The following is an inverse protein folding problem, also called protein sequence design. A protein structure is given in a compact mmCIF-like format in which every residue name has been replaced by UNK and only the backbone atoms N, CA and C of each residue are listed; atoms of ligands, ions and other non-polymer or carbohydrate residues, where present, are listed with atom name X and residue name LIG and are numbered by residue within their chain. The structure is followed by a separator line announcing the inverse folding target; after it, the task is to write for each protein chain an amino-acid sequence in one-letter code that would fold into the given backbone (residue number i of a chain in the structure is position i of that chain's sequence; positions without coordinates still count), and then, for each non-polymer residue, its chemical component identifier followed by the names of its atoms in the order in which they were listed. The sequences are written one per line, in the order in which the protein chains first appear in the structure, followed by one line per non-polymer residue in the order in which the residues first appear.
data_IF_029946681162
#
_entry.id   IF_029946681162
#
_cell.length_a   1.000
_cell.length_b   1.000
_cell.length_c   1.000
_cell.angle_alpha   90.00
_cell.angle_beta   90.00
_cell.angle_gamma   90.00
#
_symmetry.space_group_name_H-M   'P 1'
#
loop_
_entity.id
_entity.type
_entity.pdbx_description
1 polymer ?
#
# COMPACT_ATOMS: atom_id res chain seq x y z
N UNK A 1 11.32 20.03 8.20
CA UNK A 1 10.69 19.15 9.53
C UNK A 1 10.57 17.40 9.11
N UNK A 2 10.38 17.12 8.05
CA UNK A 2 10.14 15.41 8.16
C UNK A 2 11.59 14.79 8.49
N UNK A 3 12.51 15.41 8.22
CA UNK A 3 14.32 15.10 8.42
C UNK A 3 14.43 15.26 10.22
N UNK A 4 13.73 15.43 10.62
CA UNK A 4 13.74 15.01 12.50
C UNK A 4 13.19 13.76 13.07
N UNK A 5 12.37 13.07 11.76
CA UNK A 5 12.47 11.67 12.45
C UNK A 5 13.65 10.85 12.10
N UNK A 6 14.15 11.52 11.14
CA UNK A 6 15.89 10.76 11.14
C UNK A 6 15.40 9.14 10.81
N UNK A 7 15.92 7.80 11.84
CA UNK A 7 15.51 6.45 11.34
C UNK A 7 14.26 6.27 12.00
N UNK A 8 13.50 6.81 12.69
CA UNK A 8 12.00 6.73 12.60
C UNK A 8 10.76 6.90 11.75
N UNK A 9 11.92 7.56 10.68
CA UNK A 9 10.86 7.87 9.23
C UNK A 9 10.65 6.52 8.70
N UNK A 10 9.13 6.51 8.54
CA UNK A 10 8.86 5.07 7.56
C UNK A 10 8.48 6.19 6.27
N UNK A 11 7.96 5.19 5.39
CA UNK A 11 7.58 5.22 4.03
C UNK A 11 6.97 6.69 3.93
N UNK A 12 6.80 7.81 2.82
CA UNK A 12 6.26 8.54 2.78
C UNK A 12 5.04 7.91 1.71
N UNK A 13 4.10 8.16 1.84
CA UNK A 13 2.51 7.72 1.11
C UNK A 13 2.45 8.54 -0.17
N UNK A 14 3.08 8.87 -1.05
CA UNK A 14 2.02 9.81 -2.20
C UNK A 14 0.86 9.17 -2.80
N UNK A 15 -0.09 9.76 -2.21
CA UNK A 15 -1.33 9.39 -2.81
C UNK A 15 -2.00 10.24 -4.04
N UNK A 16 -2.26 9.60 -4.63
CA UNK A 16 -3.03 10.27 -5.98
C UNK A 16 -4.52 10.22 -6.23
N UNK A 17 -4.86 11.49 -6.69
CA UNK A 17 -6.38 11.46 -6.42
C UNK A 17 -7.10 10.79 -7.55
N UNK A 18 -8.24 10.61 -7.24
CA UNK A 18 -9.31 9.64 -7.72
C UNK A 18 -8.96 10.11 -9.29
N UNK A 19 -9.48 11.04 -9.73
CA UNK A 19 -9.26 11.66 -11.21
C UNK A 19 -7.86 11.55 -11.82
N UNK A 20 -6.88 10.96 -11.06
CA UNK A 20 -5.36 11.51 -11.59
C UNK A 20 -5.09 9.97 -12.35
N UNK A 21 -5.41 9.90 -14.13
CA UNK A 21 -5.56 9.00 -14.45
C UNK A 21 -3.91 8.68 -15.57
N UNK A 22 -3.69 7.38 -16.15
CA UNK A 22 -2.63 7.12 -16.22
C UNK A 22 -1.83 7.74 -18.13
N UNK A 23 -2.66 8.84 -18.26
CA UNK A 23 -2.87 9.86 -19.47
C UNK A 23 -1.80 10.57 -18.64
N UNK A 24 -2.27 11.47 -17.80
CA UNK A 24 -0.95 12.04 -16.81
C UNK A 24 0.50 11.61 -16.42
N UNK A 25 0.64 10.08 -16.41
CA UNK A 25 1.91 9.61 -16.21
C UNK A 25 3.17 10.94 -16.35
N UNK A 26 3.49 11.10 -18.08
CA UNK A 26 4.38 12.34 -17.66
C UNK A 26 4.48 13.37 -16.44
N UNK A 27 3.35 13.46 -15.93
CA UNK A 27 3.68 14.46 -14.83
C UNK A 27 4.07 13.74 -13.58
N UNK A 28 2.87 12.87 -13.13
CA UNK A 28 4.17 11.92 -12.31
C UNK A 28 5.33 12.03 -11.92
N UNK A 29 6.18 11.55 -13.49
CA UNK A 29 7.46 11.15 -13.52
C UNK A 29 8.09 12.46 -13.18
N UNK A 30 7.51 13.51 -13.69
CA UNK A 30 8.10 15.01 -13.31
C UNK A 30 8.04 15.19 -11.86
N UNK A 31 7.70 14.99 -11.28
CA UNK A 31 7.01 15.00 -9.98
C UNK A 31 7.65 13.92 -8.77
N UNK A 32 7.84 13.25 -9.40
CA UNK A 32 8.80 11.75 -8.25
C UNK A 32 9.96 12.55 -8.55
N UNK A 33 10.86 12.31 -9.92
CA UNK A 33 12.45 12.59 -10.11
C UNK A 33 12.84 14.00 -8.87
N UNK A 34 11.88 14.61 -8.80
CA UNK A 34 12.42 15.63 -8.01
C UNK A 34 11.68 15.98 -6.26
N UNK A 35 11.95 14.74 -5.76
CA UNK A 35 11.31 14.36 -4.62
C UNK A 35 12.81 13.93 -3.77
N UNK A 36 13.25 14.94 -2.63
CA UNK A 36 14.24 14.16 -1.67
C UNK A 36 14.84 13.23 -2.01
N UNK A 37 16.32 12.75 -2.14
CA UNK A 37 16.59 11.11 -2.01
C UNK A 37 16.60 10.72 -0.63
N UNK A 38 17.39 9.75 -0.38
CA UNK A 38 17.23 8.93 0.72
C UNK A 38 15.81 8.67 1.46
N UNK A 39 14.57 9.36 1.32
CA UNK A 39 13.43 8.95 1.67
C UNK A 39 12.62 8.20 0.87
N UNK A 40 11.93 6.73 1.47
CA UNK A 40 10.99 5.94 0.75
C UNK A 40 9.81 6.65 0.85
N UNK A 41 9.63 6.34 -0.24
CA UNK A 41 8.05 6.88 -0.84
C UNK A 41 7.05 5.40 -1.18
N UNK A 42 5.72 5.32 -1.10
CA UNK A 42 4.80 4.84 -1.14
C UNK A 42 4.22 5.40 -2.72
N UNK A 43 3.78 4.75 -3.63
CA UNK A 43 2.80 5.81 -4.51
C UNK A 43 1.50 4.94 -4.35
N UNK A 44 0.16 5.41 -4.33
CA UNK A 44 -1.09 4.87 -4.50
C UNK A 44 -1.54 5.15 -5.76
N UNK A 45 -1.83 3.94 -6.93
CA UNK A 45 -3.10 4.43 -7.57
C UNK A 45 -4.22 4.48 -7.58
N UNK A 46 -5.10 5.27 -7.71
CA UNK A 46 -6.76 5.29 -7.32
C UNK A 46 -7.74 5.40 -8.95
N UNK A 47 -6.99 5.46 -9.72
CA UNK A 47 -7.77 5.28 -10.94
C UNK A 47 -7.51 3.90 -11.64
N UNK A 48 -8.53 3.59 -12.45
CA UNK A 48 -8.23 2.33 -12.82
C UNK A 48 -7.47 2.26 -14.16
N UNK A 49 -7.40 3.44 -15.06
CA UNK A 49 -6.68 3.29 -16.14
C UNK A 49 -4.98 2.86 -15.51
N UNK A 50 -4.88 2.79 -14.16
CA UNK A 50 -3.31 2.63 -14.17
C UNK A 50 -3.30 0.59 -14.11
N UNK A 51 -4.70 0.14 -14.31
CA UNK A 51 -4.07 -1.41 -14.31
C UNK A 51 -3.58 -2.04 -15.82
N UNK A 52 -2.65 -2.75 -15.43
CA UNK A 52 -2.41 -3.31 -16.32
C UNK A 52 -1.18 -2.11 -17.15
N UNK A 53 -0.94 -1.12 -16.23
CA UNK A 53 0.17 -0.20 -16.98
C UNK A 53 2.09 -0.37 -16.97
N UNK A 54 2.83 -1.39 -17.72
CA UNK A 54 4.25 -1.53 -17.02
C UNK A 54 4.73 -0.90 -16.96
N UNK A 55 5.01 0.93 -17.64
CA UNK A 55 5.57 1.62 -17.82
C UNK A 55 5.55 2.33 -16.42
N UNK A 56 4.04 2.70 -15.84
CA UNK A 56 4.01 2.97 -14.51
C UNK A 56 4.91 2.15 -13.36
N UNK A 57 4.75 0.45 -13.44
CA UNK A 57 4.98 -0.04 -12.41
C UNK A 57 7.13 0.56 -12.96
N UNK A 58 7.53 0.10 -13.97
CA UNK A 58 8.49 0.40 -14.45
C UNK A 58 9.51 1.55 -13.73
N UNK A 59 8.53 2.77 -14.53
CA UNK A 59 8.97 4.17 -13.07
C UNK A 59 9.26 3.73 -12.18
N UNK A 60 8.53 3.52 -11.25
CA UNK A 60 8.70 3.38 -9.95
C UNK A 60 9.97 2.26 -9.68
N UNK A 61 10.17 1.07 -10.18
CA UNK A 61 10.58 0.50 -10.22
C UNK A 61 12.54 1.26 -10.69
N UNK A 62 12.53 2.00 -11.41
CA UNK A 62 14.18 2.53 -11.93
C UNK A 62 14.29 3.51 -9.99
N UNK A 63 13.34 4.37 -9.88
CA UNK A 63 13.05 5.37 -8.87
C UNK A 63 13.43 4.35 -7.39
N UNK A 64 13.06 3.19 -7.32
CA UNK A 64 13.14 2.76 -5.85
C UNK A 64 11.83 2.88 -4.91
N UNK A 65 10.76 3.49 -5.94
CA UNK A 65 9.15 3.74 -5.13
C UNK A 65 8.45 2.64 -5.11
N UNK A 66 8.36 2.69 -3.44
CA UNK A 66 7.25 1.40 -3.67
C UNK A 66 5.80 1.60 -4.29
N UNK A 67 5.04 0.88 -5.27
CA UNK A 67 3.69 0.83 -5.54
C UNK A 67 3.26 0.73 -3.75
N UNK A 68 1.79 1.21 -4.08
CA UNK A 68 0.87 0.92 -2.34
C UNK A 68 0.29 0.27 -2.63
N UNK A 69 0.21 -1.25 -2.54
CA UNK A 69 -1.07 -2.43 -2.70
C UNK A 69 -2.24 -2.17 -1.85
N UNK A 70 -3.58 -1.68 -2.29
CA UNK A 70 -4.81 -1.53 -1.62
C UNK A 70 -5.61 -2.20 -2.22
N UNK A 71 -6.16 -2.82 -0.43
CA UNK A 71 -7.19 -3.74 -0.73
C UNK A 71 -8.14 -2.31 -0.32
N UNK A 72 -8.97 -2.21 -1.68
CA UNK A 72 -10.11 -1.41 -1.66
C UNK A 72 -10.78 -1.76 -2.52
N UNK A 73 -12.34 -1.58 -3.00
CA UNK A 73 -13.52 -1.76 -3.66
C UNK A 73 -13.73 -1.16 -4.81
N UNK A 74 -12.92 0.55 -4.80
CA UNK A 74 -12.87 1.03 -5.80
C UNK A 74 -11.30 1.29 -6.38
N UNK A 75 -10.48 1.03 -5.68
CA UNK A 75 -9.14 1.62 -6.13
C UNK A 75 -8.65 0.13 -7.18
N UNK A 76 -7.48 0.66 -7.67
CA UNK A 76 -6.71 -0.33 -8.66
C UNK A 76 -6.24 -1.44 -7.86
N UNK A 77 -6.56 -2.60 -8.25
CA UNK A 77 -5.51 -3.93 -7.61
C UNK A 77 -4.54 -4.59 -8.32
N UNK A 78 -3.61 -3.12 -7.53
CA UNK A 78 -2.43 -3.98 -8.54
C UNK A 78 -1.64 -4.58 -7.72
N UNK A 79 -0.59 -5.54 -7.49
CA UNK A 79 -0.21 -6.38 -6.04
C UNK A 79 1.55 -6.96 -6.60
N UNK A 80 2.13 -6.06 -6.80
CA UNK A 80 3.53 -6.18 -7.43
C UNK A 80 4.14 -5.14 -6.07
N UNK A 81 5.30 -5.37 -6.02
CA UNK A 81 6.47 -4.97 -5.21
C UNK A 81 7.46 -4.10 -6.47
N UNK A 82 7.98 -2.74 -6.12
CA UNK A 82 8.27 -2.14 -7.54
C UNK A 82 9.91 -1.71 -6.64
N UNK A 83 9.91 -1.71 -5.19
CA UNK A 83 11.11 -1.12 -4.46
C UNK A 83 11.47 -2.46 -3.78
N UNK A 84 12.54 -2.26 -2.79
CA UNK A 84 13.03 -2.85 -1.62
C UNK A 84 12.65 -2.87 -0.58
N UNK A 85 11.18 -2.61 -0.66
CA UNK A 85 10.13 -2.70 0.10
C UNK A 85 8.98 -2.75 -0.24
N UNK A 86 7.72 -3.46 0.57
CA UNK A 86 6.65 -3.62 0.23
C UNK A 86 5.68 -2.88 1.05
N UNK A 87 4.84 -1.88 0.89
CA UNK A 87 4.07 -0.92 1.25
C UNK A 87 2.36 -1.68 0.92
N UNK A 88 1.36 -2.43 2.11
CA UNK A 88 -0.25 -2.79 1.97
C UNK A 88 -0.90 -1.82 2.49
N UNK A 89 -1.59 -1.43 2.21
CA UNK A 89 -2.98 -0.37 3.03
C UNK A 89 -4.08 -1.54 3.08
N UNK A 90 -4.96 -2.44 4.13
CA UNK A 90 -6.10 -3.21 4.25
C UNK A 90 -7.24 -1.58 4.06
N UNK A 91 -8.03 -1.48 3.61
CA UNK A 91 -8.70 -0.24 3.52
C UNK A 91 -10.05 -1.19 3.42
N UNK A 92 -10.93 -0.72 3.99
CA UNK A 92 -12.59 -0.83 3.54
C UNK A 92 -13.82 0.52 3.31
N UNK A 93 -14.72 -0.03 3.38
CA UNK A 93 -16.19 1.42 2.92
C UNK A 93 -15.82 1.72 4.30
N UNK A 94 -16.01 3.10 4.07
CA UNK A 94 -16.33 4.09 5.39
C UNK A 94 -18.24 3.86 5.92
N UNK A 95 -17.94 4.15 7.30
CA UNK A 95 -19.29 4.64 7.58
C UNK A 95 -20.29 3.06 8.13
N UNK A 96 -19.12 1.55 7.51
CA UNK A 96 -20.26 0.36 7.38
C UNK A 96 -20.41 -0.20 8.93
N UNK A 97 -19.05 0.04 9.81
CA UNK A 97 -19.38 -0.34 11.10
C UNK A 97 -20.13 0.47 11.84
N UNK A 98 -20.90 0.40 12.72
CA UNK A 98 -21.48 1.47 14.51
C UNK A 98 -20.43 2.03 15.31
N UNK A 99 -19.33 0.78 15.55
CA UNK A 99 -18.19 1.27 16.08
C UNK A 99 -16.77 0.29 15.77
N UNK A 100 -15.28 0.54 16.40
CA UNK A 100 -14.22 -0.39 16.36
C UNK A 100 -13.77 -0.45 17.49
N UNK A 101 -14.96 -1.42 18.25
CA UNK A 101 -14.40 -2.26 19.81
C UNK A 101 -14.31 -3.66 19.59
N UNK A 102 -14.23 -4.07 18.17
CA UNK A 102 -14.64 -5.80 18.12
C UNK A 102 -14.47 -5.84 16.41
N UNK A 103 -14.20 -6.83 16.20
CA UNK A 103 -14.31 -7.59 14.18
C UNK A 103 -15.70 -7.71 14.39
N UNK A 104 -16.56 -6.82 13.22
CA UNK A 104 -17.65 -7.02 13.32
C UNK A 104 -17.76 -7.69 11.79
N UNK A 105 -16.91 -7.58 10.78
CA UNK A 105 -16.91 -8.43 9.45
C UNK A 105 -15.78 -8.79 9.34
N UNK A 106 -15.69 -10.35 9.56
CA UNK A 106 -14.54 -11.15 9.07
C UNK A 106 -13.78 -11.45 7.44
N UNK A 107 -12.81 -10.82 7.15
CA UNK A 107 -12.20 -10.98 6.10
C UNK A 107 -11.03 -12.10 5.59
N UNK A 108 -11.88 -13.22 6.29
CA UNK A 108 -10.26 -13.89 6.48
C UNK A 108 -9.72 -14.19 4.83
N UNK A 109 -10.39 -15.04 4.02
CA UNK A 109 -9.99 -15.39 2.51
C UNK A 109 -9.38 -13.87 1.89
N UNK A 110 -9.40 -12.91 2.30
CA UNK A 110 -8.83 -11.76 1.79
C UNK A 110 -7.11 -11.25 2.48
N UNK A 111 -7.55 -11.82 3.47
CA UNK A 111 -6.57 -11.80 4.72
C UNK A 111 -5.37 -12.84 4.52
N UNK A 112 -5.83 -14.23 4.16
CA UNK A 112 -5.43 -15.65 3.89
C UNK A 112 -4.54 -15.18 2.18
N UNK A 113 -4.78 -14.51 1.85
CA UNK A 113 -4.59 -14.19 0.45
C UNK A 113 -3.39 -12.83 0.56
N UNK A 114 -3.64 -11.67 1.41
CA UNK A 114 -2.26 -10.88 1.32
C UNK A 114 -1.59 -11.41 2.28
N UNK A 115 -1.81 -12.30 2.92
CA UNK A 115 -0.86 -12.69 3.78
C UNK A 115 0.20 -13.90 2.79
N UNK A 116 -0.61 -14.55 2.26
CA UNK A 116 0.09 -15.33 0.91
C UNK A 116 0.93 -14.66 0.30
N UNK A 117 0.30 -12.84 -0.59
CA UNK A 117 1.23 -12.54 -1.31
C UNK A 117 2.53 -12.07 -0.52
N UNK A 118 2.34 -12.01 0.98
CA UNK A 118 3.28 -11.31 2.18
C UNK A 118 4.66 -12.18 1.81
N UNK A 119 4.27 -13.37 1.75
CA UNK A 119 5.43 -14.55 2.12
C UNK A 119 5.94 -14.98 0.42
N UNK A 120 4.85 -14.35 -0.49
CA UNK A 120 6.11 -14.73 -1.63
C UNK A 120 6.25 -13.88 -2.30
N UNK A 121 6.83 -12.52 -1.42
CA UNK A 121 7.91 -11.07 -1.81
C UNK A 121 9.26 -11.84 -2.16
N UNK A 122 9.21 -11.41 -3.42
CA UNK A 122 10.97 -11.51 -3.79
C UNK A 122 11.64 -11.23 -2.68
N UNK A 123 13.07 -11.98 -3.05
CA UNK A 123 13.87 -11.67 -1.56
C UNK A 123 14.98 -9.99 -1.71
N UNK A 124 14.37 -9.41 -2.63
CA UNK A 124 14.82 -8.20 -2.93
C UNK A 124 14.55 -7.10 -1.53
N UNK A 125 13.19 -7.74 -1.35
CA UNK A 125 12.27 -7.03 -0.54
C UNK A 125 12.49 -7.43 0.85
N UNK A 126 12.99 -6.33 1.51
CA UNK A 126 13.61 -7.15 2.60
C UNK A 126 12.62 -6.14 3.62
N UNK A 127 11.50 -5.53 3.18
CA UNK A 127 10.46 -4.81 4.63
C UNK A 127 9.71 -4.97 4.53
N UNK A 128 8.59 -4.91 4.83
CA UNK A 128 6.69 -5.10 4.67
C UNK A 128 6.43 -3.73 5.17
N UNK A 129 5.79 -2.78 4.83
CA UNK A 129 4.98 -1.78 5.72
C UNK A 129 3.52 -2.14 5.36
N UNK A 130 2.72 -2.65 6.93
CA UNK A 130 1.33 -3.24 6.53
C UNK A 130 0.66 -2.03 7.75
N UNK A 131 -0.94 -1.37 7.15
CA UNK A 131 -1.57 -0.61 7.09
C UNK A 131 -2.40 -0.74 7.38
N UNK A 132 -3.78 -1.19 8.80
CA UNK A 132 -5.09 -1.44 8.54
C UNK A 132 -5.73 -0.68 9.00
N UNK A 133 -7.12 -0.28 8.39
CA UNK A 133 -7.96 0.75 8.60
C UNK A 133 -9.00 -0.01 9.29
N UNK A 134 -9.40 0.24 10.40
CA UNK A 134 -10.96 -0.19 11.52
C UNK A 134 -11.97 -0.42 10.42
N UNK A 135 -11.91 0.28 9.24
CA UNK A 135 -13.48 0.11 8.08
C UNK A 135 -12.68 -1.45 7.11
N UNK A 136 -11.76 -2.16 7.60
CA UNK A 136 -11.33 -3.35 6.80
C UNK A 136 -12.58 -4.38 7.06
N UNK A 137 -12.34 -4.69 8.87
CA UNK A 137 -13.57 -5.82 9.67
C UNK A 137 -14.02 -4.94 10.95
N UNK A 138 -13.82 -4.07 10.74
CA UNK A 138 -14.02 -3.20 12.53
C UNK A 138 -13.31 -3.06 13.58
N UNK A 139 -12.13 -3.93 13.78
CA UNK A 139 -10.82 -3.32 14.70
C UNK A 139 -9.74 -3.50 14.20
N UNK A 140 -8.59 -2.99 13.59
CA UNK A 140 -7.82 -3.02 13.07
C UNK A 140 -6.67 -3.63 13.98
N UNK A 141 -6.71 -3.74 15.66
CA UNK A 141 -5.85 -4.52 16.16
C UNK A 141 -6.01 -5.84 16.25
N UNK A 142 -7.11 -6.21 16.59
CA UNK A 142 -7.21 -7.82 16.08
C UNK A 142 -7.13 -8.09 14.80
N UNK A 143 -7.51 -7.47 13.77
CA UNK A 143 -7.09 -8.02 12.18
C UNK A 143 -5.46 -7.76 11.93
N UNK A 144 -4.44 -6.86 12.66
CA UNK A 144 -2.80 -6.90 13.05
C UNK A 144 -2.53 -8.51 13.53
N UNK A 145 -3.00 -8.77 14.90
CA UNK A 145 -3.01 -9.98 15.10
C UNK A 145 -3.31 -11.21 14.63
N UNK A 146 -4.24 -11.32 13.95
CA UNK A 146 -4.41 -11.93 12.93
C UNK A 146 -3.37 -12.36 12.28
N UNK A 147 -3.21 -11.11 11.11
CA UNK A 147 -2.66 -11.26 10.59
C UNK A 147 -0.71 -11.67 10.29
N UNK A 148 -0.71 -10.96 11.68
CA UNK A 148 0.71 -11.57 12.48
C UNK A 148 0.80 -13.33 12.48
N UNK A 149 -0.40 -13.69 12.67
CA UNK A 149 -0.80 -15.27 13.29
C UNK A 149 -0.36 -16.18 12.18
N UNK A 150 -0.74 -15.65 10.27
CA UNK A 150 -0.98 -16.34 9.74
C UNK A 150 0.46 -15.74 8.84
N UNK A 151 1.42 -14.33 9.50
CA UNK A 151 2.62 -14.69 8.67
C UNK A 151 3.82 -15.37 9.32
N UNK A 152 3.00 -15.50 10.73
CA UNK A 152 4.07 -16.65 11.86
C UNK A 152 4.86 -15.65 12.67
N UNK A 153 4.73 -14.56 12.65
CA UNK A 153 5.40 -13.57 13.40
C UNK A 153 5.04 -13.05 14.85
#
# INVERSE_FOLDING_TARGET
MISLLGEKLGPILVQLHPSFAHDQLPKLEAFLSRLPAGIRYAVEFRHRSWVDQPDALHLLRSLNMGLAMAHHPWYARIREATADFAYLRLLGRRNVFPDFGRVHRPQDGALEEWAGLLKSLPSQVTRAFVFINNQFEGHSPATVARLRTLLGT
#
